data_IF_158215192413
#
_entry.id   IF_158215192413
#
_cell.length_a   1.000
_cell.length_b   1.000
_cell.length_c   1.000
_cell.angle_alpha   90.00
_cell.angle_beta   90.00
_cell.angle_gamma   90.00
#
_symmetry.space_group_name_H-M   'P 1'
#
loop_
_entity.id
_entity.type
_entity.pdbx_description
1 polymer ?
#
# COMPACT_ATOMS: atom_id res chain seq x y z
N UNK A 1 11.72 -0.94 -19.88
CA UNK A 1 10.87 -0.78 -17.98
C UNK A 1 9.51 -1.74 -17.97
N UNK A 2 8.83 -1.92 -18.66
CA UNK A 2 7.45 -2.26 -18.29
C UNK A 2 7.18 -3.27 -17.37
N UNK A 3 8.19 -4.52 -17.62
CA UNK A 3 8.65 -5.81 -16.83
C UNK A 3 8.72 -5.33 -15.66
N UNK A 4 9.71 -4.44 -15.52
CA UNK A 4 10.01 -3.90 -14.03
C UNK A 4 8.77 -3.57 -13.03
N UNK A 5 7.84 -2.82 -13.82
CA UNK A 5 6.92 -1.86 -12.92
C UNK A 5 6.03 -3.48 -12.79
N UNK A 6 5.64 -4.15 -14.07
CA UNK A 6 4.97 -5.09 -13.26
C UNK A 6 4.95 -5.98 -12.51
N UNK A 7 6.32 -6.72 -12.15
CA UNK A 7 7.42 -7.13 -11.39
C UNK A 7 6.80 -6.47 -10.01
N UNK A 8 7.35 -5.02 -9.74
CA UNK A 8 6.98 -4.42 -8.54
C UNK A 8 5.84 -4.17 -8.40
N UNK A 9 4.94 -4.21 -9.11
CA UNK A 9 2.95 -3.84 -9.02
C UNK A 9 2.24 -5.14 -8.26
N UNK A 10 3.12 -6.43 -8.88
CA UNK A 10 2.94 -7.97 -8.65
C UNK A 10 3.08 -8.17 -6.97
N UNK A 11 4.83 -8.09 -6.89
CA UNK A 11 5.05 -8.25 -5.65
C UNK A 11 4.08 -7.53 -4.48
N UNK A 12 3.93 -6.04 -4.91
CA UNK A 12 3.47 -5.24 -3.75
C UNK A 12 2.17 -5.40 -3.63
N UNK A 13 1.01 -5.79 -5.04
CA UNK A 13 -0.34 -5.63 -4.60
C UNK A 13 -0.42 -7.51 -3.72
N UNK A 14 0.10 -8.27 -4.44
CA UNK A 14 0.07 -9.36 -3.13
C UNK A 14 0.78 -8.96 -2.01
N UNK A 15 1.24 -8.39 -1.05
CA UNK A 15 2.06 -8.05 0.01
C UNK A 15 1.18 -7.02 0.56
N UNK A 16 0.66 -6.28 0.10
CA UNK A 16 -0.02 -5.27 0.52
C UNK A 16 -1.69 -5.42 0.50
N UNK A 17 -2.42 -6.50 0.13
CA UNK A 17 -3.33 -7.33 -0.57
C UNK A 17 -3.53 -8.12 1.24
N UNK A 18 -2.66 -9.18 1.17
CA UNK A 18 -2.69 -9.82 2.42
C UNK A 18 -2.30 -9.06 3.91
N UNK A 19 -1.73 -7.78 4.03
CA UNK A 19 -1.82 -7.26 4.99
C UNK A 19 -2.58 -6.32 5.23
N UNK A 20 -3.79 -6.23 4.20
CA UNK A 20 -4.73 -5.23 4.30
C UNK A 20 -5.80 -6.31 4.00
N UNK A 21 -5.95 -7.68 4.23
CA UNK A 21 -7.24 -8.62 4.20
C UNK A 21 -6.83 -8.74 5.97
N UNK A 22 -5.52 -9.20 6.25
CA UNK A 22 -5.19 -9.37 7.60
C UNK A 22 -5.84 -8.32 8.98
N UNK A 23 -5.59 -7.13 8.24
CA UNK A 23 -5.65 -5.89 8.84
C UNK A 23 -7.68 -5.77 9.28
N UNK A 24 -8.33 -6.91 8.19
CA UNK A 24 -10.16 -6.17 8.14
C UNK A 24 -10.34 -7.52 8.73
N UNK A 25 -9.73 -8.49 9.03
CA UNK A 25 -10.49 -10.33 9.00
C UNK A 25 -10.10 -10.14 10.48
N UNK A 26 -8.90 -9.69 10.94
CA UNK A 26 -8.43 -10.27 12.15
C UNK A 26 -8.97 -9.22 13.57
N UNK A 27 -9.46 -9.67 14.30
CA UNK A 27 -9.97 -8.46 15.59
C UNK A 27 -8.76 -7.88 16.21
N UNK A 28 -9.00 -6.71 16.65
CA UNK A 28 -7.95 -5.42 16.67
C UNK A 28 -6.69 -6.41 18.00
N UNK A 29 -7.22 -6.65 18.59
CA UNK A 29 -6.42 -7.61 19.73
C UNK A 29 -5.49 -8.53 19.32
N UNK A 30 -5.86 -9.47 18.39
CA UNK A 30 -5.35 -10.30 17.60
C UNK A 30 -4.36 -9.77 16.63
N UNK A 31 -4.56 -8.81 15.65
CA UNK A 31 -4.18 -7.86 14.85
C UNK A 31 -2.65 -7.49 15.50
N UNK A 32 -3.02 -6.74 16.57
CA UNK A 32 -1.95 -5.75 17.88
C UNK A 32 -0.92 -6.92 18.37
N UNK A 33 -1.15 -7.87 18.28
CA UNK A 33 -0.59 -9.46 18.82
C UNK A 33 0.70 -10.09 17.97
N UNK A 34 0.28 -9.79 16.59
CA UNK A 34 0.78 -10.14 15.58
C UNK A 34 2.74 -10.21 15.73
N UNK A 35 2.70 -8.31 16.01
CA UNK A 35 4.28 -8.34 15.89
C UNK A 35 4.32 -7.00 17.12
N UNK A 36 6.09 -6.30 18.04
CA UNK A 36 5.89 -5.46 18.19
C UNK A 36 5.83 -4.32 17.58
N UNK A 37 6.09 -4.85 16.13
CA UNK A 37 5.50 -3.83 15.15
C UNK A 37 4.44 -3.30 15.12
N UNK A 38 3.38 -3.82 15.62
CA UNK A 38 1.94 -3.61 15.41
C UNK A 38 1.44 -2.51 16.64
N UNK A 39 2.39 -2.14 17.20
CA UNK A 39 2.08 -1.39 18.81
C UNK A 39 1.01 -0.17 18.11
N UNK A 40 1.30 0.66 16.71
CA UNK A 40 0.76 1.96 15.86
C UNK A 40 -0.51 1.66 16.10
N UNK A 41 -1.70 0.47 16.30
CA UNK A 41 -2.87 -0.07 16.41
C UNK A 41 -3.31 0.33 17.36
N UNK A 42 -2.98 0.67 18.99
CA UNK A 42 -3.40 1.12 20.26
C UNK A 42 -4.03 2.20 19.88
N UNK A 43 -3.35 3.22 18.82
CA UNK A 43 -4.17 4.96 18.70
C UNK A 43 -5.39 4.71 17.73
N UNK A 44 -5.54 3.37 17.52
CA UNK A 44 -6.77 3.61 16.01
C UNK A 44 -8.36 2.21 16.98
N UNK A 45 -9.04 3.05 17.14
CA UNK A 45 -10.55 2.15 16.92
C UNK A 45 -10.48 1.28 15.51
N UNK A 46 -10.77 0.08 16.03
CA UNK A 46 -11.21 -1.05 15.68
C UNK A 46 -11.73 -0.85 14.18
N UNK A 47 -12.69 0.22 14.18
CA UNK A 47 -13.66 0.44 12.96
C UNK A 47 -12.29 1.23 11.89
N UNK A 48 -11.44 1.91 12.52
CA UNK A 48 -10.77 2.66 11.73
C UNK A 48 -9.33 1.82 11.00
N UNK A 49 -9.09 0.95 11.65
CA UNK A 49 -7.99 -0.06 11.26
C UNK A 49 -8.59 -1.25 10.44
N UNK A 50 -10.45 -1.40 10.17
CA UNK A 50 -10.73 -1.65 8.82
C UNK A 50 -10.69 -1.08 8.36
N UNK A 51 -11.28 0.29 8.37
CA UNK A 51 -10.92 1.88 7.07
C UNK A 51 -9.64 1.43 6.34
N UNK A 52 -8.45 1.33 7.05
CA UNK A 52 -7.25 1.60 6.50
C UNK A 52 -6.78 -0.07 5.80
N UNK A 53 -7.25 -0.89 6.13
CA UNK A 53 -7.24 -1.96 5.71
C UNK A 53 -8.08 -2.35 4.47
N UNK A 54 -8.98 -1.77 4.77
CA UNK A 54 -9.53 -1.62 3.12
C UNK A 54 -9.20 -0.57 2.36
N UNK A 55 -8.52 0.36 2.11
CA UNK A 55 -8.12 1.49 2.08
C UNK A 55 -7.00 1.04 0.92
N UNK A 56 -6.20 0.03 1.76
CA UNK A 56 -4.75 -0.81 1.54
C UNK A 56 -4.89 -1.72 0.25
N UNK A 57 -6.12 -2.55 0.55
CA UNK A 57 -6.68 -3.68 -0.08
C UNK A 57 -6.93 -3.44 -1.70
N UNK A 58 -7.86 -1.95 -1.43
CA UNK A 58 -8.60 -1.57 -2.88
C UNK A 58 -7.02 -0.44 -3.62
N UNK A 59 -6.18 -0.25 -2.85
CA UNK A 59 -5.18 0.47 -3.93
C UNK A 59 -3.83 -0.71 -3.93
N UNK A 60 -3.93 -1.91 -3.45
CA UNK A 60 -3.18 -2.99 -4.14
C UNK A 60 -3.69 -3.73 -5.02
N UNK A 61 -5.23 -3.83 -5.45
CA UNK A 61 -5.99 -4.55 -6.02
C UNK A 61 -5.96 -3.42 -7.08
N UNK A 62 -6.46 -2.52 -7.45
CA UNK A 62 -6.15 -1.07 -8.21
C UNK A 62 -4.81 -1.01 -8.84
N UNK A 63 -3.85 -1.64 -8.18
CA UNK A 63 -2.07 -1.27 -8.80
C UNK A 63 -2.10 -3.18 -10.15
N UNK A 64 -2.90 -4.12 -10.36
CA UNK A 64 -2.71 -4.81 -10.81
C UNK A 64 -4.15 -5.26 -11.75
N UNK A 65 -5.29 -4.95 -10.89
CA UNK A 65 -6.43 -5.56 -11.92
C UNK A 65 -6.60 -4.88 -12.81
N UNK A 66 -6.78 -3.55 -12.82
CA UNK A 66 -7.33 -2.52 -14.11
C UNK A 66 -6.81 -3.19 -15.18
N UNK A 67 -5.00 -3.19 -15.31
CA UNK A 67 -4.57 -3.03 -16.43
C UNK A 67 -4.31 -4.68 -16.67
N UNK A 68 -4.73 -5.81 -15.81
CA UNK A 68 -4.64 -7.32 -15.91
C UNK A 68 -5.69 -7.96 -16.89
N UNK A 69 -7.09 -6.60 -16.77
CA UNK A 69 -8.03 -7.46 -17.22
C UNK A 69 -8.48 -6.35 -18.50
N UNK A 70 -7.43 -5.41 -18.52
CA UNK A 70 -7.57 -4.44 -19.79
C UNK A 70 -8.84 -3.51 -19.57
N UNK A 71 -9.41 -3.31 -18.30
CA UNK A 71 -10.52 -2.61 -18.29
C UNK A 71 -9.54 -0.99 -17.28
N UNK A 72 -10.13 0.03 -17.68
CA UNK A 72 -9.49 1.77 -17.11
C UNK A 72 -8.44 1.15 -16.88
N UNK A 73 -6.78 1.06 -17.56
CA UNK A 73 -5.44 0.57 -17.02
C UNK A 73 -5.07 1.96 -16.16
N UNK A 74 -5.79 3.07 -16.51
CA UNK A 74 -4.93 4.45 -16.22
C UNK A 74 -5.86 4.46 -14.76
N UNK A 75 -6.56 3.71 -14.27
CA UNK A 75 -6.12 3.37 -12.48
C UNK A 75 -5.13 3.21 -11.94
N UNK A 76 -4.52 2.25 -12.72
CA UNK A 76 -3.19 1.86 -11.77
C UNK A 76 -2.18 3.04 -11.49
N UNK A 77 -1.61 3.69 -12.23
CA UNK A 77 -1.39 4.99 -11.76
C UNK A 77 -1.53 5.57 -10.11
N UNK A 78 -3.21 5.89 -10.92
CA UNK A 78 -3.91 6.69 -9.50
C UNK A 78 -3.80 5.54 -8.27
N UNK A 79 -4.09 4.46 -8.62
CA UNK A 79 -3.51 3.46 -7.57
C UNK A 79 -2.58 3.90 -6.54
N UNK A 80 -1.41 3.20 -7.80
CA UNK A 80 0.36 3.89 -7.05
C UNK A 80 -0.06 5.40 -6.07
N UNK A 81 -0.57 6.22 -6.90
CA UNK A 81 -0.22 7.22 -6.62
C UNK A 81 -1.17 7.14 -4.73
N UNK A 82 -2.51 6.69 -4.89
CA UNK A 82 -3.27 6.82 -3.39
C UNK A 82 -2.47 6.27 -2.73
N UNK A 83 -1.72 5.23 -3.02
CA UNK A 83 -0.44 4.14 -2.03
C UNK A 83 0.36 5.11 -1.63
N UNK A 84 1.04 6.01 -2.21
CA UNK A 84 2.20 7.02 -1.45
C UNK A 84 0.75 7.66 -0.41
N UNK A 85 0.33 8.44 -0.94
CA UNK A 85 -0.36 9.16 0.30
C UNK A 85 -1.05 8.46 1.12
N UNK A 86 -1.12 7.42 1.26
CA UNK A 86 -1.57 5.95 2.44
C UNK A 86 -0.05 5.62 3.12
N UNK A 87 1.22 5.41 2.54
CA UNK A 87 2.32 5.54 2.79
C UNK A 87 3.01 6.67 4.33
N UNK A 88 2.58 8.22 2.91
CA UNK A 88 2.74 8.80 3.69
C UNK A 88 2.06 8.96 5.37
N UNK A 89 0.80 8.50 5.72
CA UNK A 89 0.00 8.79 6.64
C UNK A 89 1.22 7.74 7.38
N UNK A 90 0.93 6.56 7.10
CA UNK A 90 1.80 5.64 8.33
C UNK A 90 3.16 5.86 8.44
N UNK A 91 4.29 6.50 7.58
CA UNK A 91 5.08 7.00 7.70
C UNK A 91 4.88 8.18 8.49
N UNK A 92 4.25 8.96 8.88
CA UNK A 92 3.62 10.23 10.00
C UNK A 92 4.01 9.24 11.22
N UNK A 93 2.73 8.51 11.09
CA UNK A 93 2.29 7.82 12.61
C UNK A 93 3.82 7.05 12.89
N UNK A 94 4.94 6.49 12.04
CA UNK A 94 5.71 5.71 12.73
C UNK A 94 7.07 7.09 13.60
N UNK A 95 7.13 8.30 12.78
CA UNK A 95 7.88 9.48 12.91
C UNK A 95 7.15 10.04 13.82
N UNK A 96 6.24 9.96 14.36
CA UNK A 96 5.29 10.23 16.06
C UNK A 96 5.41 9.66 16.67
N UNK A 97 5.58 8.73 16.54
CA UNK A 97 6.07 7.36 17.42
C UNK A 97 7.74 7.50 17.93
N UNK A 98 8.47 7.66 17.21
CA UNK A 98 9.88 7.70 17.08
C UNK A 98 10.10 6.22 16.74
N UNK A 99 9.59 5.56 16.30
CA UNK A 99 9.87 4.10 15.72
C UNK A 99 10.76 4.21 14.07
N UNK A 100 11.92 5.17 14.35
CA UNK A 100 12.71 5.58 13.12
C UNK A 100 12.89 4.03 11.95
N UNK A 101 13.63 3.26 12.90
CA UNK A 101 13.68 2.06 12.54
C UNK A 101 12.77 1.37 11.04
N UNK A 102 11.40 1.45 11.37
CA UNK A 102 10.62 0.82 10.98
C UNK A 102 9.91 2.11 10.06
N UNK A 103 10.28 3.17 10.22
CA UNK A 103 9.71 4.26 9.39
C UNK A 103 10.09 4.15 8.15
N UNK A 104 12.00 3.78 7.59
CA UNK A 104 12.66 3.38 6.84
C UNK A 104 11.69 2.37 5.86
N UNK A 105 11.27 1.42 6.72
CA UNK A 105 10.75 0.30 5.47
C UNK A 105 9.32 1.13 4.91
N UNK A 106 8.80 1.95 5.68
CA UNK A 106 7.47 2.66 4.73
C UNK A 106 7.99 3.67 3.92
N UNK A 107 8.87 4.10 4.43
CA UNK A 107 9.83 5.21 3.06
C UNK A 107 10.14 4.19 2.26
N UNK A 108 10.53 3.00 2.25
CA UNK A 108 10.59 2.33 0.65
C UNK A 108 9.96 1.89 0.37
N UNK A 109 8.23 1.52 0.50
CA UNK A 109 7.19 1.27 0.24
C UNK A 109 7.05 2.45 -0.65
N UNK A 110 7.22 3.51 -0.13
CA UNK A 110 6.69 5.41 -0.30
C UNK A 110 7.13 5.50 -1.91
N UNK A 111 8.62 5.58 -1.97
CA UNK A 111 9.28 5.74 -3.01
C UNK A 111 9.23 4.26 -4.18
N UNK A 112 8.91 3.28 -3.35
CA UNK A 112 8.54 2.59 -4.70
C UNK A 112 7.05 2.73 -5.36
N UNK A 113 5.99 2.81 -4.24
CA UNK A 113 5.05 3.14 -4.99
C UNK A 113 5.08 4.65 -6.13
N UNK A 114 5.95 5.74 -5.69
CA UNK A 114 5.87 6.50 -6.40
C UNK A 114 6.50 6.66 -7.78
N UNK A 115 7.39 5.37 -7.63
CA UNK A 115 8.16 5.04 -8.96
C UNK A 115 7.09 4.85 -9.71
N UNK A 116 6.20 3.30 -9.57
CA UNK A 116 5.45 3.08 -10.30
C UNK A 116 4.84 4.16 -10.60
N UNK A 117 4.20 4.57 -10.04
CA UNK A 117 3.00 6.42 -10.48
C UNK A 117 3.91 6.80 -11.60
N UNK A 118 4.87 7.21 -11.51
CA UNK A 118 5.79 7.95 -12.39
C UNK A 118 5.92 7.34 -13.71
N UNK A 119 6.52 5.93 -13.56
CA UNK A 119 6.62 4.71 -14.35
C UNK A 119 5.49 4.60 -15.22
N UNK A 120 4.40 4.63 -14.85
CA UNK A 120 2.84 4.73 -15.74
C UNK A 120 2.18 5.50 -15.94
N UNK A 121 3.19 7.07 -15.77
CA UNK A 121 2.06 8.36 -15.83
C UNK A 121 2.91 8.56 -17.16
N UNK A 122 4.61 8.66 -16.92
CA UNK A 122 5.27 9.49 -17.74
C UNK A 122 6.27 8.34 -18.57
N UNK A 123 6.88 7.40 -18.29
CA UNK A 123 7.61 6.28 -19.03
C UNK A 123 7.01 5.17 -19.96
N UNK A 124 6.08 4.64 -19.22
CA UNK A 124 5.75 3.67 -20.10
C UNK A 124 3.68 3.79 -19.15
N UNK A 125 3.38 4.49 -20.06
CA UNK A 125 1.90 4.80 -20.46
C UNK A 125 1.16 3.33 -20.60
N UNK A 126 0.02 3.17 -19.65
CA UNK A 126 -0.86 2.13 -20.71
C UNK A 126 -1.58 2.87 -22.41
N UNK A 127 -1.33 1.98 -23.25
CA UNK A 127 -1.84 2.13 -24.66
C UNK A 127 -1.12 3.72 -25.10
N UNK A 128 0.26 3.69 -25.24
CA UNK A 128 0.79 4.23 -25.13
C UNK A 128 2.12 3.49 -26.70
#
# INVERSE_FOLDING_TARGET
MDTLLWTMAIVLATAFTIGGLTQILLPKGRYRELSVTQHWVDDYTAGQLKAIGTIKTVGALGLVLPAAVGVAPVLVPLAASGLVLFMIGAGTTRFRRREYTLLVGDLFFLVTFAFIAWGRFALEPFGG
#
